data_IF_817661814226
#
_entry.id   IF_817661814226
#
_cell.length_a   1.000
_cell.length_b   1.000
_cell.length_c   1.000
_cell.angle_alpha   90.00
_cell.angle_beta   90.00
_cell.angle_gamma   90.00
#
_symmetry.space_group_name_H-M   'P 1'
#
loop_
_entity.id
_entity.type
_entity.pdbx_description
1 polymer ?
#
# COMPACT_ATOMS: atom_id res chain seq x y z
N UNK A 1 -33.32 -25.68 -14.10
CA UNK A 1 -32.97 -25.20 -12.69
C UNK A 1 -31.34 -25.42 -12.64
N UNK A 2 -30.78 -26.27 -13.42
CA UNK A 2 -29.13 -26.45 -13.12
C UNK A 2 -28.34 -24.91 -13.53
N UNK A 3 -28.85 -24.62 -14.58
CA UNK A 3 -27.87 -22.86 -14.72
C UNK A 3 -27.93 -21.95 -13.43
N UNK A 4 -28.86 -21.93 -12.95
CA UNK A 4 -29.26 -20.41 -11.97
C UNK A 4 -28.19 -21.24 -10.49
N UNK A 5 -28.52 -22.40 -10.13
CA UNK A 5 -27.44 -23.14 -9.25
C UNK A 5 -25.95 -22.65 -9.15
N UNK A 6 -25.57 -23.33 -10.83
CA UNK A 6 -23.90 -22.72 -11.11
C UNK A 6 -23.71 -21.03 -11.08
N UNK A 7 -24.35 -20.26 -11.72
CA UNK A 7 -24.22 -18.93 -11.57
C UNK A 7 -24.03 -18.45 -9.81
N UNK A 8 -25.08 -19.33 -8.78
CA UNK A 8 -25.09 -18.27 -7.57
C UNK A 8 -23.42 -19.30 -7.25
N UNK A 9 -23.20 -20.65 -7.41
CA UNK A 9 -21.72 -20.56 -6.47
C UNK A 9 -20.77 -19.66 -7.42
N UNK A 10 -20.77 -19.67 -8.40
CA UNK A 10 -19.67 -18.55 -9.24
C UNK A 10 -19.93 -17.51 -8.37
N UNK A 11 -21.02 -17.15 -8.42
CA UNK A 11 -21.27 -15.66 -7.93
C UNK A 11 -20.38 -15.63 -5.86
N UNK A 12 -20.71 -16.48 -5.49
CA UNK A 12 -20.42 -16.93 -4.11
C UNK A 12 -18.91 -17.01 -3.90
N UNK A 13 -18.03 -17.68 -4.99
CA UNK A 13 -16.90 -18.28 -5.19
C UNK A 13 -16.43 -16.73 -5.20
N UNK A 14 -16.55 -15.80 -6.21
CA UNK A 14 -15.83 -14.88 -7.10
C UNK A 14 -15.76 -13.68 -5.43
N UNK A 15 -17.52 -13.77 -4.44
CA UNK A 15 -17.31 -12.98 -3.84
C UNK A 15 -16.52 -13.11 -2.63
N UNK A 16 -16.11 -14.52 -2.44
CA UNK A 16 -14.82 -14.93 -1.21
C UNK A 16 -13.80 -14.43 -1.56
N UNK A 17 -13.50 -14.30 -3.00
CA UNK A 17 -11.86 -13.88 -3.30
C UNK A 17 -11.88 -12.68 -3.31
N UNK A 18 -13.22 -11.48 -3.47
CA UNK A 18 -13.01 -10.08 -3.41
C UNK A 18 -12.87 -9.49 -1.85
N UNK A 19 -13.52 -10.54 -0.61
CA UNK A 19 -12.79 -10.30 0.51
C UNK A 19 -11.56 -10.64 0.77
N UNK A 20 -11.05 -11.54 0.66
CA UNK A 20 -9.52 -11.30 0.60
C UNK A 20 -9.02 -10.66 -0.08
N UNK A 21 -9.17 -10.18 -1.11
CA UNK A 21 -8.49 -8.84 -1.81
C UNK A 21 -8.90 -7.48 -0.53
N UNK A 22 -10.05 -7.56 -0.16
CA UNK A 22 -10.29 -6.65 0.55
C UNK A 22 -9.14 -6.78 1.87
N UNK A 23 -9.59 -7.74 2.76
CA UNK A 23 -8.51 -7.69 3.87
C UNK A 23 -6.84 -7.80 3.70
N UNK A 24 -6.38 -8.46 2.52
CA UNK A 24 -4.71 -8.38 2.10
C UNK A 24 -5.08 -6.49 1.89
N UNK A 25 -5.80 -5.87 0.94
CA UNK A 25 -5.42 -4.53 0.67
C UNK A 25 -5.18 -3.82 2.10
N UNK A 26 -6.25 -3.89 3.46
CA UNK A 26 -5.94 -3.07 4.72
C UNK A 26 -4.79 -3.36 5.34
N UNK A 27 -4.32 -4.70 5.07
CA UNK A 27 -3.08 -5.56 5.93
C UNK A 27 -2.00 -4.57 4.93
N UNK A 28 -1.92 -4.69 3.59
CA UNK A 28 -0.97 -3.35 2.86
C UNK A 28 -0.57 -1.95 3.00
N UNK A 29 -2.58 -1.09 3.21
CA UNK A 29 -2.23 -0.18 3.90
C UNK A 29 -1.79 0.14 5.24
N UNK A 30 -1.70 -0.87 6.15
CA UNK A 30 -1.37 -0.54 7.79
C UNK A 30 -0.08 -0.60 7.62
N UNK A 31 0.64 -1.82 6.74
CA UNK A 31 2.23 -1.41 6.79
C UNK A 31 3.17 -0.46 5.97
N UNK A 32 1.79 -0.15 4.83
CA UNK A 32 2.99 1.14 4.62
C UNK A 32 2.43 2.10 5.59
N UNK A 33 1.23 2.50 6.42
CA UNK A 33 1.74 3.43 7.36
C UNK A 33 2.82 2.99 7.87
N UNK A 34 2.90 2.31 8.61
CA UNK A 34 3.98 2.05 9.30
C UNK A 34 5.41 2.27 9.10
N UNK A 35 5.92 2.34 7.83
CA UNK A 35 6.92 2.89 7.32
C UNK A 35 7.35 4.48 8.04
N UNK A 36 6.72 5.42 8.00
CA UNK A 36 6.93 6.23 9.03
C UNK A 36 7.35 6.04 10.30
N UNK A 37 7.12 5.16 10.81
CA UNK A 37 7.15 4.68 12.54
C UNK A 37 8.39 3.96 12.47
N UNK A 38 8.31 2.88 12.23
CA UNK A 38 9.47 1.92 11.92
C UNK A 38 10.92 2.39 11.69
N UNK A 39 10.99 3.60 10.39
CA UNK A 39 12.07 3.56 10.04
C UNK A 39 12.47 4.95 10.31
N UNK A 40 11.87 6.24 11.47
CA UNK A 40 11.84 6.72 11.76
C UNK A 40 13.04 7.93 11.84
N UNK A 41 14.00 7.22 12.65
CA UNK A 41 15.72 7.78 12.97
C UNK A 41 16.19 7.67 11.82
N UNK A 42 15.91 6.42 10.31
CA UNK A 42 16.76 6.65 9.15
C UNK A 42 16.08 7.95 8.60
N UNK A 43 14.67 8.10 8.40
CA UNK A 43 14.29 9.25 7.68
C UNK A 43 14.77 10.63 8.23
N UNK A 44 14.73 10.48 9.64
CA UNK A 44 14.96 11.88 10.08
C UNK A 44 16.66 12.15 9.91
N UNK A 45 17.87 11.15 9.57
CA UNK A 45 18.87 11.16 9.61
C UNK A 45 19.06 11.57 8.05
N UNK A 46 18.44 10.74 7.08
CA UNK A 46 18.37 11.44 5.43
C UNK A 46 17.91 12.69 5.25
N UNK A 47 16.64 13.19 6.11
CA UNK A 47 16.30 14.35 5.72
C UNK A 47 16.91 15.81 6.59
N UNK A 48 17.83 14.88 7.34
CA UNK A 48 19.00 16.33 7.85
C UNK A 48 20.47 16.18 6.59
N UNK A 49 20.36 15.52 6.19
CA UNK A 49 21.37 15.70 5.23
C UNK A 49 21.76 17.01 4.13
N UNK A 50 22.59 17.44 3.80
CA UNK A 50 22.97 18.75 2.83
C UNK A 50 22.26 17.97 1.30
N UNK A 51 22.80 19.61 0.85
CA UNK A 51 22.72 19.41 -0.44
C UNK A 51 23.19 19.46 -1.82
N UNK A 52 24.96 19.62 -0.74
CA UNK A 52 26.60 20.15 -1.12
C UNK A 52 27.13 19.09 -1.94
N UNK A 53 27.15 18.38 -0.95
CA UNK A 53 28.04 16.44 -1.16
C UNK A 53 26.63 15.86 -2.03
N UNK A 54 27.06 15.24 -3.24
CA UNK A 54 26.45 14.57 -4.03
C UNK A 54 25.50 13.23 -3.37
N UNK A 55 26.06 12.63 -2.47
CA UNK A 55 25.93 11.52 -2.22
C UNK A 55 24.31 11.70 -1.17
N UNK A 56 24.82 12.51 -0.58
CA UNK A 56 23.72 13.29 0.72
C UNK A 56 22.17 13.75 -0.04
N UNK A 57 22.70 14.59 -1.73
CA UNK A 57 21.96 14.95 -1.99
C UNK A 57 20.82 14.02 -2.76
N UNK A 58 21.68 12.52 -3.44
CA UNK A 58 20.88 12.07 -4.09
C UNK A 58 20.17 10.96 -2.87
N UNK A 59 20.50 10.70 -1.52
CA UNK A 59 19.47 10.14 -1.27
C UNK A 59 18.76 10.58 -0.69
N UNK A 60 18.48 11.65 -0.52
CA UNK A 60 17.23 12.95 -0.30
C UNK A 60 16.40 12.83 -1.14
N UNK A 61 16.72 12.72 -2.62
CA UNK A 61 15.73 12.31 -3.78
C UNK A 61 15.38 11.03 -3.66
N UNK A 62 16.63 10.21 -3.16
CA UNK A 62 16.07 8.74 -3.11
C UNK A 62 14.47 8.56 -2.23
N UNK A 63 14.79 9.29 -1.02
CA UNK A 63 13.68 9.27 -0.13
C UNK A 63 12.85 9.80 -0.37
N UNK A 64 12.70 11.09 -0.91
CA UNK A 64 11.30 11.60 -1.22
C UNK A 64 11.02 10.82 -2.42
N UNK A 65 11.11 10.07 -3.70
CA UNK A 65 10.72 9.22 -4.38
C UNK A 65 10.22 7.99 -3.54
N UNK A 66 10.42 7.28 -3.08
CA UNK A 66 10.23 6.25 -1.69
C UNK A 66 9.00 6.77 -1.52
N UNK A 67 8.87 7.93 -0.68
CA UNK A 67 7.97 8.54 0.05
C UNK A 67 6.83 8.72 -0.77
N UNK A 68 6.83 9.47 -1.96
CA UNK A 68 5.77 9.18 -3.20
C UNK A 68 5.77 7.79 -3.55
N UNK A 69 6.01 7.35 -3.51
CA UNK A 69 5.57 5.49 -4.13
C UNK A 69 5.06 4.87 -3.06
N UNK A 70 5.47 5.04 -1.90
CA UNK A 70 4.53 4.10 -0.83
C UNK A 70 3.39 5.19 -0.31
N UNK A 71 3.16 5.90 -0.61
CA UNK A 71 2.01 7.11 -0.18
C UNK A 71 0.98 6.79 -1.47
N UNK A 72 1.27 6.60 -2.52
CA UNK A 72 0.67 6.62 -3.64
C UNK A 72 0.00 5.13 -3.60
N UNK A 73 0.80 4.00 -3.38
CA UNK A 73 0.76 2.41 -3.14
C UNK A 73 -0.48 2.44 -2.35
N UNK A 74 -0.25 2.96 -0.83
CA UNK A 74 -1.24 3.06 0.40
C UNK A 74 -2.62 3.89 0.00
N UNK A 75 -2.67 4.98 -1.04
CA UNK A 75 -3.76 5.09 -1.50
C UNK A 75 -4.59 4.22 -2.28
N UNK A 76 -4.12 3.42 -3.22
CA UNK A 76 -4.86 2.70 -3.62
C UNK A 76 -5.26 1.34 -2.57
N UNK A 77 -4.36 0.97 -1.73
CA UNK A 77 -4.06 0.12 -1.10
C UNK A 77 -5.77 0.63 -0.06
N UNK A 78 -5.98 1.68 0.11
CA UNK A 78 -6.98 1.90 1.14
C UNK A 78 -8.27 2.31 0.27
N UNK A 79 -8.30 2.70 -0.86
CA UNK A 79 -9.41 2.66 -2.54
C UNK A 79 -10.05 0.98 -2.24
N UNK A 80 -9.24 0.01 -2.17
CA UNK A 80 -9.90 -1.46 -2.00
C UNK A 80 -10.27 -1.54 -0.73
N UNK A 81 -9.56 -1.70 0.08
CA UNK A 81 -9.88 -1.61 1.74
C UNK A 81 -11.81 -1.36 1.88
N UNK A 82 -11.69 0.22 1.30
CA UNK A 82 -13.17 0.83 1.08
C UNK A 82 -14.21 0.36 0.45
N UNK A 83 -13.94 -0.52 -0.83
CA UNK A 83 -14.82 -1.04 -1.21
C UNK A 83 -16.02 -1.60 -0.36
N UNK A 84 -17.33 -1.48 -1.20
CA UNK A 84 -18.49 -2.76 -0.74
C UNK A 84 -18.14 -3.50 -1.47
N UNK A 85 -18.17 -5.08 -0.65
CA UNK A 85 -18.03 -6.38 -1.47
C UNK A 85 -18.80 -7.14 -1.06
#
# INVERSE_FOLDING_TARGET
EVGMAAISQRLSDQRQVMLKVKANASAASAALAAITTDYAAVISTIQAYGTSDAYEAGTKAKLAKMTTEYNALKAVADAVAAANV
#
